data_IF_816998169170
#
_entry.id   IF_816998169170
#
_cell.length_a   1.000
_cell.length_b   1.000
_cell.length_c   1.000
_cell.angle_alpha   90.00
_cell.angle_beta   90.00
_cell.angle_gamma   90.00
#
_symmetry.space_group_name_H-M   'P 1'
#
loop_
_entity.id
_entity.type
_entity.pdbx_description
1 polymer ?
#
# COMPACT_ATOMS: atom_id res chain seq x y z
N UNK A 1 -67.33 -18.17 10.88
CA UNK A 1 -67.61 -16.82 9.57
C UNK A 1 -66.46 -15.87 10.57
N UNK A 2 -65.14 -15.60 10.49
CA UNK A 2 -64.13 -15.44 9.41
C UNK A 2 -64.44 -14.50 8.71
N UNK A 3 -63.28 -13.69 8.08
CA UNK A 3 -62.97 -12.55 7.91
C UNK A 3 -63.06 -10.95 8.45
N UNK A 4 -61.45 -10.56 8.56
CA UNK A 4 -60.43 -10.04 7.87
C UNK A 4 -60.75 -8.34 8.03
N UNK A 5 -59.94 -7.33 8.24
CA UNK A 5 -59.16 -6.51 7.26
C UNK A 5 -58.56 -5.71 8.25
N UNK A 6 -56.87 -5.32 7.61
CA UNK A 6 -56.31 -3.70 7.69
C UNK A 6 -55.26 -3.09 8.68
N UNK A 7 -54.59 -2.84 8.69
CA UNK A 7 -53.81 -2.04 9.45
C UNK A 7 -54.30 -0.23 8.48
N UNK A 8 -53.31 0.65 9.53
CA UNK A 8 -52.24 1.38 9.69
C UNK A 8 -51.57 1.78 10.96
N UNK A 9 -50.48 1.94 11.02
CA UNK A 9 -50.02 2.32 12.27
C UNK A 9 -49.86 4.15 12.27
N UNK A 10 -50.27 4.62 12.86
CA UNK A 10 -50.10 5.90 13.47
C UNK A 10 -48.66 6.91 14.41
N UNK A 11 -48.20 7.40 13.94
CA UNK A 11 -46.36 7.97 14.00
C UNK A 11 -46.96 8.49 15.91
N UNK A 12 -45.53 8.54 16.20
CA UNK A 12 -44.99 9.30 17.31
C UNK A 12 -44.42 10.51 17.50
N UNK A 13 -44.59 11.64 17.68
CA UNK A 13 -43.88 12.69 17.77
C UNK A 13 -43.09 13.09 19.02
N UNK A 14 -41.62 13.61 18.60
CA UNK A 14 -40.98 13.64 19.91
C UNK A 14 -40.54 15.31 19.71
N UNK A 15 -41.78 15.98 20.38
CA UNK A 15 -40.83 17.50 20.66
C UNK A 15 -40.14 17.71 21.81
N UNK A 16 -39.06 18.35 21.22
CA UNK A 16 -37.52 18.29 21.63
C UNK A 16 -37.29 19.91 21.59
N UNK A 17 -37.82 20.85 22.34
CA UNK A 17 -37.40 21.88 23.14
C UNK A 17 -38.04 22.59 24.95
N UNK A 18 -37.43 22.30 25.90
CA UNK A 18 -37.02 22.69 27.03
C UNK A 18 -35.58 22.74 27.68
N UNK A 19 -34.86 23.89 27.51
CA UNK A 19 -34.00 23.62 28.54
C UNK A 19 -34.33 24.40 29.87
N UNK A 20 -33.63 23.93 31.20
CA UNK A 20 -32.73 25.55 31.83
C UNK A 20 -31.46 25.31 31.92
N UNK A 21 -31.04 26.73 32.40
CA UNK A 21 -29.87 27.18 32.24
C UNK A 21 -29.05 26.76 33.37
N UNK A 22 -27.68 26.38 33.90
CA UNK A 22 -26.60 27.03 34.29
C UNK A 22 -25.51 27.10 33.81
N UNK A 23 -24.84 27.63 33.87
CA UNK A 23 -23.73 28.19 33.86
C UNK A 23 -22.62 27.41 34.15
N UNK A 24 -21.94 26.81 33.40
CA UNK A 24 -20.08 26.11 34.07
C UNK A 24 -19.28 26.75 32.54
N UNK A 25 -18.48 26.96 33.12
CA UNK A 25 -16.83 26.89 32.50
C UNK A 25 -16.67 26.23 31.24
N UNK A 26 -15.56 27.51 30.53
CA UNK A 26 -14.65 26.44 29.49
C UNK A 26 -14.81 25.12 29.46
N UNK A 27 -15.45 24.19 28.73
CA UNK A 27 -15.56 22.88 28.13
C UNK A 27 -14.24 22.61 27.33
N UNK A 28 -13.07 22.21 28.13
CA UNK A 28 -12.10 21.75 27.01
C UNK A 28 -12.29 20.09 27.09
N UNK A 29 -12.86 19.74 25.59
CA UNK A 29 -12.91 18.33 25.07
C UNK A 29 -11.73 17.56 25.58
N UNK A 30 -11.93 16.35 25.86
CA UNK A 30 -10.66 15.59 25.77
C UNK A 30 -9.36 15.63 24.85
N UNK A 31 -8.04 15.96 25.50
CA UNK A 31 -6.94 15.80 24.41
C UNK A 31 -6.62 14.84 24.00
N UNK A 32 -7.48 14.65 22.93
CA UNK A 32 -7.33 13.66 21.95
C UNK A 32 -5.67 13.50 22.07
N UNK A 33 -5.02 12.42 22.10
CA UNK A 33 -3.70 11.81 21.64
C UNK A 33 -3.43 10.62 20.64
N UNK A 34 -2.37 11.01 19.64
CA UNK A 34 -2.34 10.51 18.37
C UNK A 34 -1.76 9.24 18.73
N UNK A 35 -2.08 7.83 18.33
CA UNK A 35 -1.42 6.46 18.21
C UNK A 35 -0.54 6.70 17.25
N UNK A 36 0.88 6.48 17.91
CA UNK A 36 1.83 6.40 16.99
C UNK A 36 1.79 5.19 15.77
N UNK A 37 1.44 4.01 15.86
CA UNK A 37 1.42 2.56 15.20
C UNK A 37 0.42 2.94 13.81
N UNK A 38 -0.93 3.41 14.19
CA UNK A 38 -2.07 3.37 13.39
C UNK A 38 -2.48 5.26 12.78
N UNK A 39 -1.99 6.00 13.40
CA UNK A 39 -2.49 7.40 13.58
C UNK A 39 -3.64 7.78 13.76
N UNK A 40 -4.11 7.19 14.68
CA UNK A 40 -5.68 7.32 14.99
C UNK A 40 -5.63 8.29 16.35
N UNK A 41 -6.58 9.17 16.26
CA UNK A 41 -7.07 9.71 17.69
C UNK A 41 -7.93 8.97 18.89
N UNK A 42 -6.96 8.51 19.33
CA UNK A 42 -7.28 8.24 20.84
C UNK A 42 -7.44 9.02 21.95
N UNK A 43 -8.57 8.87 22.98
CA UNK A 43 -9.26 9.53 24.28
C UNK A 43 -7.87 8.68 25.20
N UNK A 44 -7.18 9.37 25.65
CA UNK A 44 -5.87 8.83 26.57
C UNK A 44 -6.85 8.81 28.19
N UNK A 45 -8.11 8.71 28.79
CA UNK A 45 -8.57 8.46 29.71
C UNK A 45 -9.41 7.83 29.50
N UNK A 46 -10.21 7.24 28.08
CA UNK A 46 -11.29 5.88 27.90
C UNK A 46 -10.34 4.96 27.45
N UNK A 47 -8.44 4.69 27.19
CA UNK A 47 -8.75 3.86 26.49
C UNK A 47 -7.73 2.80 27.70
N UNK A 48 -7.50 1.75 28.22
CA UNK A 48 -6.80 0.63 28.83
C UNK A 48 -5.56 -0.29 28.44
N UNK A 49 -5.32 0.86 26.64
CA UNK A 49 -4.26 0.10 26.21
C UNK A 49 -3.09 1.61 26.54
N UNK A 50 -1.79 1.10 27.45
CA UNK A 50 -0.86 2.17 26.93
C UNK A 50 0.31 1.09 27.49
N UNK A 51 1.60 1.79 26.66
CA UNK A 51 2.86 1.82 26.92
C UNK A 51 3.60 2.42 27.19
N UNK A 52 4.64 2.50 28.44
CA UNK A 52 5.83 3.23 28.49
C UNK A 52 7.14 3.10 27.81
N UNK A 53 7.76 4.00 26.96
CA UNK A 53 8.84 4.18 26.60
C UNK A 53 9.16 5.45 26.45
N UNK A 54 10.73 5.18 27.07
CA UNK A 54 11.63 6.66 27.44
C UNK A 54 10.78 7.63 28.35
N UNK A 55 10.37 7.27 29.34
CA UNK A 55 9.57 7.46 30.38
C UNK A 55 8.46 8.66 29.69
N UNK A 56 7.70 8.42 28.63
CA UNK A 56 6.57 8.88 27.99
C UNK A 56 5.96 7.63 27.80
N UNK A 57 4.48 7.85 28.33
CA UNK A 57 3.28 6.88 27.89
C UNK A 57 2.20 7.36 26.58
N UNK A 58 2.51 6.13 26.06
CA UNK A 58 2.38 6.64 24.93
C UNK A 58 0.76 5.56 25.11
N UNK A 59 -0.47 6.11 23.93
CA UNK A 59 -1.52 5.76 24.23
C UNK A 59 -2.22 4.65 22.63
N UNK A 60 -2.87 3.71 22.53
CA UNK A 60 -2.87 3.09 21.78
C UNK A 60 -4.63 2.80 21.68
N UNK A 61 -4.98 2.37 20.24
CA UNK A 61 -6.23 2.52 19.92
C UNK A 61 -6.62 1.31 20.16
N UNK A 62 -5.91 0.02 20.63
CA UNK A 62 -6.25 -1.40 20.85
C UNK A 62 -5.01 -2.30 20.75
N UNK A 63 -5.16 -3.11 21.15
CA UNK A 63 -4.30 -4.35 21.85
C UNK A 63 -3.36 -4.84 20.93
N UNK A 64 -3.65 -4.55 19.58
CA UNK A 64 -2.64 -5.19 18.14
C UNK A 64 -1.96 -3.86 18.18
N UNK A 65 -2.59 -2.42 18.32
CA UNK A 65 -1.59 -1.69 18.48
C UNK A 65 -0.37 -1.80 19.11
N UNK A 66 -1.07 -1.42 20.53
CA UNK A 66 0.04 -1.50 21.64
C UNK A 66 1.06 -3.03 21.49
N UNK A 67 0.27 -3.98 20.94
CA UNK A 67 1.70 -5.53 20.94
C UNK A 67 2.68 -5.03 19.70
N UNK A 68 2.09 -4.56 18.58
CA UNK A 68 3.23 -4.33 17.51
C UNK A 68 4.25 -2.60 17.74
N UNK A 69 3.60 -1.90 19.07
CA UNK A 69 4.65 -0.96 19.42
C UNK A 69 5.54 -1.49 20.62
N UNK A 70 5.85 -2.62 21.53
CA UNK A 70 6.00 -3.08 22.47
C UNK A 70 7.22 -4.13 21.45
N UNK A 71 6.58 -4.90 20.54
CA UNK A 71 7.50 -5.61 19.94
C UNK A 71 8.64 -4.90 18.89
N UNK A 72 8.20 -3.61 18.65
CA UNK A 72 9.56 -2.41 17.68
C UNK A 72 9.23 -0.82 18.05
N UNK A 73 9.09 -0.99 18.89
CA UNK A 73 8.79 0.42 19.11
C UNK A 73 9.90 2.01 18.74
N UNK A 74 11.05 1.72 18.31
CA UNK A 74 11.96 2.37 17.41
C UNK A 74 11.36 2.43 16.15
N UNK A 75 10.42 1.72 15.42
CA UNK A 75 10.17 1.72 13.82
C UNK A 75 9.01 2.76 14.52
N UNK A 76 8.31 2.90 15.18
CA UNK A 76 7.55 3.96 15.16
C UNK A 76 7.60 5.57 15.92
N UNK A 77 8.58 5.56 16.64
CA UNK A 77 9.51 7.12 17.33
C UNK A 77 10.15 7.37 16.29
N UNK A 78 10.87 6.96 15.25
CA UNK A 78 11.54 7.47 14.88
C UNK A 78 11.16 8.46 13.18
N UNK A 79 9.65 8.69 13.78
CA UNK A 79 9.36 9.99 12.74
C UNK A 79 8.76 9.70 11.65
N UNK A 80 8.72 8.47 10.71
CA UNK A 80 7.63 8.24 9.72
C UNK A 80 7.32 7.25 9.74
N UNK A 81 5.73 6.76 8.84
CA UNK A 81 5.54 5.46 8.38
C UNK A 81 6.09 5.10 7.71
N UNK A 82 5.99 3.85 8.32
CA UNK A 82 6.70 2.34 7.77
C UNK A 82 7.22 2.39 6.11
N UNK A 83 6.95 3.57 5.60
CA UNK A 83 7.31 3.31 3.97
C UNK A 83 9.19 2.95 3.96
N UNK A 84 9.53 1.86 3.68
CA UNK A 84 10.92 1.70 3.43
C UNK A 84 11.40 1.61 1.85
N UNK A 85 12.13 2.73 1.90
CA UNK A 85 12.76 3.61 0.84
C UNK A 85 11.86 4.82 0.34
N UNK A 86 12.25 5.84 0.79
CA UNK A 86 12.38 7.17 0.31
C UNK A 86 13.91 7.38 -0.16
N UNK A 87 14.37 7.12 -1.21
CA UNK A 87 15.77 7.52 -1.31
C UNK A 87 16.13 9.47 -1.68
N UNK A 88 16.65 9.76 -1.09
CA UNK A 88 16.86 11.16 -0.91
C UNK A 88 17.40 11.58 -2.30
N UNK A 89 16.28 11.69 -3.64
CA UNK A 89 16.63 12.00 -4.86
C UNK A 89 15.35 11.57 -6.00
N UNK A 90 14.81 10.65 -5.46
CA UNK A 90 13.22 10.08 -6.35
C UNK A 90 12.66 11.62 -6.22
N UNK A 91 12.15 11.51 -7.42
CA UNK A 91 11.19 12.75 -8.03
C UNK A 91 9.84 12.02 -7.34
N UNK A 92 8.90 12.60 -6.83
CA UNK A 92 7.75 12.70 -5.99
C UNK A 92 6.72 13.40 -6.76
N UNK A 93 5.63 12.83 -7.18
CA UNK A 93 4.37 13.25 -8.07
C UNK A 93 3.34 13.07 -7.30
N UNK A 94 2.20 14.14 -7.70
CA UNK A 94 0.79 13.98 -7.12
C UNK A 94 0.10 13.68 -8.07
N UNK A 95 -0.67 12.13 -7.67
CA UNK A 95 -1.62 11.17 -8.68
C UNK A 95 -2.47 12.15 -9.45
N UNK A 96 -3.11 13.09 -8.27
CA UNK A 96 -4.14 14.13 -9.39
C UNK A 96 -3.53 15.28 -10.14
N UNK A 97 -2.42 15.80 -9.60
CA UNK A 97 -1.53 16.57 -10.55
C UNK A 97 -0.34 16.02 -10.99
N UNK A 98 -0.10 15.51 -11.97
CA UNK A 98 1.00 14.81 -12.40
C UNK A 98 2.48 16.00 -12.59
N UNK A 99 2.13 17.90 -12.89
CA UNK A 99 2.62 18.75 -13.44
C UNK A 99 3.43 19.19 -12.41
N UNK A 100 3.45 18.49 -11.35
CA UNK A 100 4.15 19.12 -9.87
C UNK A 100 4.68 17.35 -9.34
N UNK A 101 6.04 18.03 -9.38
CA UNK A 101 7.06 17.25 -9.48
C UNK A 101 8.75 17.92 -8.51
N UNK A 102 8.73 17.06 -7.40
CA UNK A 102 9.43 17.10 -6.36
C UNK A 102 10.60 16.39 -5.51
N UNK A 103 11.65 16.79 -5.12
CA UNK A 103 12.64 16.05 -4.71
C UNK A 103 12.52 15.75 -3.68
N UNK A 104 11.10 15.48 -2.89
CA UNK A 104 11.11 14.87 -1.58
C UNK A 104 9.75 15.24 -1.19
N UNK A 105 9.44 14.28 0.20
CA UNK A 105 8.73 13.64 0.48
C UNK A 105 7.82 14.86 1.06
N UNK A 106 6.56 15.10 0.72
CA UNK A 106 5.38 16.77 1.20
C UNK A 106 3.96 16.00 0.40
N UNK A 107 3.10 17.52 0.89
CA UNK A 107 2.10 17.70 0.59
C UNK A 107 1.91 18.47 -0.66
N UNK A 108 1.20 17.79 -1.27
CA UNK A 108 0.65 18.90 -3.22
C UNK A 108 -0.04 20.43 -2.55
N UNK A 109 0.63 21.21 -3.01
CA UNK A 109 0.12 22.19 -2.74
C UNK A 109 -1.56 22.78 -3.37
N UNK A 110 -1.55 22.00 -4.46
CA UNK A 110 -2.81 22.07 -5.25
C UNK A 110 -3.87 21.33 -4.42
N UNK A 111 -3.79 20.33 -4.02
CA UNK A 111 -4.76 19.03 -3.58
C UNK A 111 -4.83 18.44 -2.61
N UNK A 112 -3.27 19.53 -1.40
CA UNK A 112 -3.12 18.80 -0.03
C UNK A 112 -3.08 17.26 -0.30
N UNK A 113 -2.93 16.44 -1.05
CA UNK A 113 -2.76 14.88 -0.95
C UNK A 113 -0.97 14.67 -0.71
N UNK A 114 -0.61 13.52 0.34
CA UNK A 114 0.84 13.34 -0.10
C UNK A 114 1.39 13.24 -1.50
N UNK A 115 2.70 13.18 -1.90
CA UNK A 115 3.07 13.24 -3.02
C UNK A 115 3.46 11.37 -2.76
N UNK A 116 3.37 11.21 -3.85
CA UNK A 116 4.04 9.72 -4.46
C UNK A 116 5.46 9.33 -4.51
N UNK A 117 6.34 8.76 -4.62
CA UNK A 117 7.24 8.73 -5.39
C UNK A 117 7.32 8.28 -6.72
N UNK A 118 7.58 8.31 -8.21
CA UNK A 118 7.56 8.30 -8.98
C UNK A 118 8.88 7.10 -9.43
N UNK A 119 8.28 5.99 -9.22
CA UNK A 119 8.94 5.08 -9.69
C UNK A 119 10.90 5.26 -8.57
N UNK A 120 11.17 3.64 -8.08
CA UNK A 120 12.48 3.74 -7.72
C UNK A 120 13.49 3.72 -8.49
N UNK A 121 14.24 5.27 -8.43
CA UNK A 121 15.31 5.56 -9.79
C UNK A 121 16.32 4.26 -9.46
N UNK A 122 16.49 4.34 -10.87
CA UNK A 122 17.57 2.97 -11.37
C UNK A 122 19.19 3.25 -10.26
N UNK A 123 18.96 4.14 -9.62
CA UNK A 123 20.13 4.36 -8.46
C UNK A 123 20.12 3.98 -7.38
N UNK A 124 19.26 3.27 -7.22
CA UNK A 124 19.21 2.58 -5.75
C UNK A 124 19.39 1.05 -5.68
N UNK A 125 20.39 1.45 -4.47
CA UNK A 125 20.87 -0.45 -4.42
C UNK A 125 19.65 -1.39 -4.94
N UNK A 126 20.61 -2.26 -5.83
CA UNK A 126 19.71 -3.39 -6.61
C UNK A 126 18.90 -4.37 -5.76
N UNK A 127 17.81 -4.17 -5.75
CA UNK A 127 16.82 -4.91 -4.83
C UNK A 127 18.05 -6.35 -5.25
N UNK A 128 17.38 -7.28 -3.79
CA UNK A 128 17.96 -8.55 -3.64
C UNK A 128 17.39 -9.48 -4.54
N UNK A 129 16.58 -9.68 -4.38
CA UNK A 129 14.93 -10.11 -4.88
C UNK A 129 15.09 -10.10 -6.33
N UNK A 130 15.03 -9.06 -7.07
CA UNK A 130 15.44 -8.64 -8.70
C UNK A 130 16.80 -9.18 -9.14
N UNK A 131 18.12 -9.46 -8.42
CA UNK A 131 19.39 -9.80 -8.94
C UNK A 131 19.10 -11.57 -8.33
N UNK A 132 17.90 -11.93 -7.64
CA UNK A 132 18.29 -13.16 -7.74
C UNK A 132 17.41 -13.93 -8.83
N UNK A 133 15.98 -13.21 -8.90
CA UNK A 133 15.52 -13.44 -10.55
C UNK A 133 16.51 -13.35 -11.65
N UNK A 134 16.74 -12.51 -11.49
CA UNK A 134 18.19 -12.24 -12.83
C UNK A 134 19.09 -13.46 -13.05
N UNK A 135 19.44 -13.85 -11.88
CA UNK A 135 20.43 -14.88 -11.73
C UNK A 135 20.46 -16.14 -12.23
N UNK A 136 18.78 -16.39 -11.74
CA UNK A 136 17.99 -17.84 -12.10
C UNK A 136 17.75 -17.75 -13.66
N UNK A 137 17.76 -16.29 -13.98
CA UNK A 137 16.85 -16.10 -15.71
C UNK A 137 17.94 -16.78 -16.16
N UNK A 138 19.43 -16.36 -16.11
CA UNK A 138 20.29 -16.13 -16.69
C UNK A 138 21.10 -17.32 -16.74
N UNK A 139 20.71 -18.43 -15.30
CA UNK A 139 20.67 -19.64 -15.98
C UNK A 139 20.32 -20.54 -17.03
N UNK A 140 18.84 -20.26 -16.49
CA UNK A 140 17.92 -20.80 -17.54
C UNK A 140 17.92 -20.68 -18.98
N UNK A 141 18.88 -19.31 -19.39
CA UNK A 141 18.57 -18.64 -20.61
C UNK A 141 19.99 -19.33 -21.04
N UNK A 142 20.96 -20.25 -19.99
CA UNK A 142 22.37 -20.69 -20.84
C UNK A 142 21.62 -22.12 -21.23
N UNK A 143 20.84 -22.88 -20.12
CA UNK A 143 20.65 -24.43 -20.91
C UNK A 143 19.72 -24.48 -22.53
N UNK A 144 18.97 -23.37 -22.33
CA UNK A 144 18.02 -23.06 -22.77
C UNK A 144 18.32 -22.53 -24.43
N UNK A 145 19.16 -21.62 -24.24
CA UNK A 145 20.11 -21.46 -25.82
C UNK A 145 20.49 -22.54 -26.48
N UNK A 146 21.19 -23.26 -26.18
CA UNK A 146 21.97 -24.50 -27.02
C UNK A 146 20.78 -25.21 -27.16
N UNK A 147 19.44 -26.12 -26.73
CA UNK A 147 18.73 -26.25 -26.76
C UNK A 147 17.92 -26.12 -28.14
N UNK A 148 17.62 -24.47 -28.58
CA UNK A 148 16.70 -24.15 -29.12
C UNK A 148 17.44 -23.53 -30.47
N UNK A 149 18.96 -23.77 -30.20
CA UNK A 149 20.18 -23.73 -31.17
C UNK A 149 20.11 -24.83 -32.13
N UNK A 150 20.10 -26.09 -31.61
CA UNK A 150 20.19 -27.41 -32.18
C UNK A 150 18.42 -27.98 -32.40
N UNK A 151 17.54 -27.13 -32.24
CA UNK A 151 16.12 -27.49 -32.45
C UNK A 151 15.70 -26.27 -33.95
N UNK A 152 16.20 -24.88 -33.73
CA UNK A 152 16.37 -24.17 -35.11
C UNK A 152 17.32 -24.95 -36.12
N UNK A 153 18.54 -25.62 -36.02
CA UNK A 153 19.31 -25.89 -36.91
C UNK A 153 19.19 -26.99 -37.45
N UNK A 154 18.37 -27.97 -36.27
CA UNK A 154 17.76 -29.29 -36.80
C UNK A 154 16.20 -29.00 -38.09
N UNK A 155 16.00 -28.00 -38.07
CA UNK A 155 14.30 -27.33 -38.14
C UNK A 155 15.06 -26.61 -39.74
N UNK A 156 16.45 -25.95 -39.90
CA UNK A 156 16.71 -25.43 -41.05
C UNK A 156 17.69 -26.62 -41.98
N UNK A 157 18.19 -27.47 -41.86
CA UNK A 157 18.48 -28.55 -42.47
C UNK A 157 17.67 -29.11 -43.18
N UNK A 158 15.87 -29.47 -42.27
CA UNK A 158 15.17 -30.17 -42.95
C UNK A 158 14.65 -29.43 -44.24
N UNK A 159 14.70 -27.59 -43.93
CA UNK A 159 14.08 -26.89 -44.52
C UNK A 159 15.11 -26.88 -46.35
N UNK A 160 16.52 -27.29 -46.19
CA UNK A 160 17.36 -27.89 -47.18
C UNK A 160 16.79 -29.08 -47.91
N UNK A 161 16.89 -29.94 -47.16
CA UNK A 161 15.90 -31.40 -47.72
C UNK A 161 15.18 -31.40 -48.21
N UNK A 162 14.03 -30.42 -47.84
CA UNK A 162 12.84 -30.68 -48.88
C UNK A 162 12.92 -29.82 -50.28
N UNK A 163 13.75 -28.83 -50.21
CA UNK A 163 13.91 -28.02 -51.52
C UNK A 163 14.51 -29.26 -52.50
N UNK A 164 15.57 -29.90 -52.19
CA UNK A 164 15.94 -30.74 -52.67
C UNK A 164 15.44 -32.21 -53.73
N UNK A 165 14.72 -32.32 -52.83
CA UNK A 165 13.37 -33.28 -53.23
C UNK A 165 12.51 -32.61 -54.50
N UNK A 166 12.16 -31.81 -54.24
CA UNK A 166 11.37 -30.73 -55.37
C UNK A 166 12.14 -31.10 -56.51
N UNK A 167 13.33 -30.22 -56.44
CA UNK A 167 13.88 -30.17 -57.71
C UNK A 167 14.30 -31.42 -58.44
N UNK A 168 14.17 -32.93 -57.38
CA UNK A 168 14.73 -34.07 -57.86
C UNK A 168 13.08 -34.57 -58.83
N UNK A 169 11.76 -34.23 -58.03
CA UNK A 169 11.13 -34.84 -59.08
C UNK A 169 10.52 -34.06 -59.74
N UNK A 170 10.84 -32.76 -60.17
CA UNK A 170 10.63 -31.39 -61.31
C UNK A 170 12.01 -32.43 -62.54
N UNK A 171 12.48 -32.90 -62.53
CA UNK A 171 14.24 -33.37 -63.36
C UNK A 171 13.76 -34.72 -63.93
N UNK A 172 12.81 -35.63 -63.31
CA UNK A 172 12.50 -37.11 -63.31
C UNK A 172 11.38 -37.46 -63.97
#
# INVERSE_FOLDING_TARGET
MSESKSTPHAGHDHSCCAAPANARAKAGGPDYVTDPVCGMSVDPNATPHHADHDGQTYHFCSPGCRSKFVANPRAYLDGQPTDPAASPGAMWTCPMHPQIRRDGPGTCPICGMALEPEEPSLDDAPNPELVDFTRRTWVAVLLAVPLLAISMLAQSARSCDFGQVEERTLNA
#
